data_IF_276677216922
#
_entry.id   IF_276677216922
#
_cell.length_a   1.000
_cell.length_b   1.000
_cell.length_c   1.000
_cell.angle_alpha   90.00
_cell.angle_beta   90.00
_cell.angle_gamma   90.00
#
_symmetry.space_group_name_H-M   'P 1'
#
loop_
_entity.id
_entity.type
_entity.pdbx_description
1 polymer ?
#
# COMPACT_ATOMS: atom_id res chain seq x y z
N UNK A 1 -3.27 79.09 23.98
CA UNK A 1 -3.92 78.56 22.23
C UNK A 1 -3.10 78.84 21.25
N UNK A 2 -2.72 77.53 20.20
CA UNK A 2 -2.65 77.51 19.20
C UNK A 2 -0.50 77.53 19.35
N UNK A 3 0.26 76.20 18.49
CA UNK A 3 -0.26 75.67 17.87
C UNK A 3 1.31 74.41 17.42
N UNK A 4 1.43 73.38 18.02
CA UNK A 4 2.08 72.57 17.08
C UNK A 4 2.30 72.45 16.29
N UNK A 5 3.76 72.77 15.69
CA UNK A 5 4.18 72.08 13.85
C UNK A 5 5.13 71.00 13.87
N UNK A 6 4.07 70.52 12.78
CA UNK A 6 4.42 68.74 13.48
C UNK A 6 5.54 68.73 11.91
N UNK A 7 7.28 68.20 12.19
CA UNK A 7 7.80 68.03 11.32
C UNK A 7 7.51 66.33 10.81
N UNK A 8 7.26 66.31 9.85
CA UNK A 8 6.50 65.08 8.93
C UNK A 8 8.14 64.85 8.46
N UNK A 9 8.63 63.86 9.45
CA UNK A 9 9.76 63.01 8.43
C UNK A 9 9.39 61.41 8.19
N UNK A 10 9.18 61.42 6.55
CA UNK A 10 9.46 60.70 5.80
C UNK A 10 9.88 59.31 5.99
N UNK A 11 9.76 58.13 6.46
CA UNK A 11 10.35 57.16 6.76
C UNK A 11 9.53 55.99 5.96
N UNK A 12 10.36 55.54 4.39
CA UNK A 12 10.31 54.84 3.46
C UNK A 12 10.69 53.63 4.19
N UNK A 13 9.73 52.59 4.77
CA UNK A 13 9.94 51.46 5.02
C UNK A 13 9.77 50.52 3.62
N UNK A 14 10.98 50.18 3.13
CA UNK A 14 10.92 49.23 2.03
C UNK A 14 10.61 48.14 2.39
N UNK A 15 9.75 47.80 2.24
CA UNK A 15 9.12 46.16 2.37
C UNK A 15 9.40 45.42 1.47
N UNK A 16 10.51 44.88 1.59
CA UNK A 16 10.99 43.57 0.52
C UNK A 16 10.00 42.63 0.10
N UNK A 17 9.10 42.22 -0.59
CA UNK A 17 7.94 41.39 -0.88
C UNK A 17 9.20 40.24 -1.14
N UNK A 18 9.26 39.45 -0.51
CA UNK A 18 9.52 37.79 -0.83
C UNK A 18 8.84 37.22 -1.30
N UNK A 19 8.69 36.94 -2.66
CA UNK A 19 8.08 36.58 -3.90
C UNK A 19 7.97 35.25 -3.49
N UNK A 20 6.71 34.33 -2.33
CA UNK A 20 6.61 33.51 -2.55
C UNK A 20 6.53 32.67 -3.64
N UNK A 21 7.34 32.28 -4.62
CA UNK A 21 6.85 31.23 -5.75
C UNK A 21 5.61 30.34 -5.20
N UNK A 22 4.65 30.21 -5.19
CA UNK A 22 3.62 29.10 -5.18
C UNK A 22 3.94 28.24 -6.73
N UNK A 23 4.10 27.48 -6.99
CA UNK A 23 4.33 26.33 -7.77
C UNK A 23 2.50 25.74 -8.01
N UNK A 24 1.95 26.68 -8.02
CA UNK A 24 0.80 26.07 -8.95
C UNK A 24 1.00 24.92 -10.00
N UNK A 25 1.03 24.09 -9.40
CA UNK A 25 1.05 22.56 -10.69
C UNK A 25 -0.32 23.38 -11.42
N UNK A 26 0.12 23.57 -12.77
CA UNK A 26 -0.66 24.26 -14.12
C UNK A 26 -1.53 23.00 -14.30
N UNK A 27 -2.61 23.11 -14.20
CA UNK A 27 -3.89 22.34 -14.74
C UNK A 27 -4.42 23.40 -15.37
N UNK A 28 -5.34 22.24 -16.69
CA UNK A 28 -5.90 23.38 -17.65
C UNK A 28 -7.34 22.21 -17.43
N UNK A 29 -8.29 22.87 -17.92
CA UNK A 29 -9.94 21.97 -18.29
C UNK A 29 -9.88 22.38 -19.49
N UNK A 30 -10.14 20.45 -19.72
CA UNK A 30 -10.71 20.33 -21.22
C UNK A 30 -11.94 20.13 -21.35
N UNK A 31 -12.77 20.06 -21.85
CA UNK A 31 -13.87 20.28 -23.11
C UNK A 31 -13.80 18.69 -23.65
N UNK A 32 -14.47 17.51 -23.49
CA UNK A 32 -14.64 16.35 -23.62
C UNK A 32 -15.95 15.64 -24.34
N UNK A 33 -15.86 14.60 -24.88
CA UNK A 33 -17.55 14.05 -25.04
C UNK A 33 -17.07 12.48 -24.42
N UNK A 34 -17.29 12.20 -23.35
CA UNK A 34 -17.24 11.03 -22.92
C UNK A 34 -18.44 9.56 -23.32
N UNK A 35 -17.27 8.67 -23.59
CA UNK A 35 -18.38 7.29 -24.01
C UNK A 35 -19.00 7.24 -24.93
N UNK A 36 -18.68 8.06 -26.07
CA UNK A 36 -19.75 8.05 -27.62
C UNK A 36 -19.03 7.29 -28.54
N UNK A 37 -17.41 6.81 -28.38
CA UNK A 37 -16.65 5.91 -29.09
C UNK A 37 -16.81 4.59 -28.43
N UNK A 38 -17.64 3.86 -29.79
CA UNK A 38 -17.56 2.20 -29.38
C UNK A 38 -16.46 1.54 -29.92
N UNK A 39 -16.04 0.24 -28.83
CA UNK A 39 -14.75 -0.04 -28.89
C UNK A 39 -15.49 -1.31 -29.10
N UNK A 40 -13.82 -2.14 -29.84
CA UNK A 40 -13.59 -3.41 -30.74
C UNK A 40 -12.61 -3.89 -30.08
N UNK A 41 -11.88 -5.47 -28.94
CA UNK A 41 -11.08 -5.37 -28.75
C UNK A 41 -10.95 -7.52 -29.22
N UNK A 42 -9.84 -7.40 -30.31
CA UNK A 42 -10.10 -9.15 -30.50
C UNK A 42 -11.54 -9.09 -31.11
N UNK A 43 -12.04 -8.41 -31.73
CA UNK A 43 -13.05 -8.47 -32.60
C UNK A 43 -14.72 -8.47 -31.78
N UNK A 44 -14.45 -8.22 -30.41
CA UNK A 44 -15.75 -8.11 -29.58
C UNK A 44 -15.50 -7.12 -29.08
N UNK A 45 -17.04 -6.38 -28.64
CA UNK A 45 -17.39 -5.24 -28.00
C UNK A 45 -16.86 -5.35 -26.66
N UNK A 46 -16.29 -4.07 -26.06
CA UNK A 46 -16.01 -4.07 -25.05
C UNK A 46 -16.18 -2.81 -24.09
N UNK A 47 -16.59 -2.27 -22.99
CA UNK A 47 -17.37 -1.35 -22.22
C UNK A 47 -16.28 -0.81 -21.60
N UNK A 48 -15.57 -0.04 -22.20
CA UNK A 48 -14.05 0.45 -21.68
C UNK A 48 -14.55 2.04 -21.18
N UNK A 49 -14.22 3.09 -20.35
CA UNK A 49 -14.69 4.23 -19.91
C UNK A 49 -13.34 4.80 -21.45
N UNK A 50 -13.65 5.90 -22.05
CA UNK A 50 -13.36 6.49 -22.90
C UNK A 50 -13.42 8.33 -23.09
N UNK A 51 -12.73 8.99 -23.73
CA UNK A 51 -13.27 10.19 -23.83
C UNK A 51 -13.07 10.66 -25.33
N UNK A 52 -13.74 11.36 -26.11
CA UNK A 52 -13.03 11.98 -27.28
C UNK A 52 -12.47 13.23 -27.41
N UNK A 53 -10.89 13.72 -27.47
CA UNK A 53 -10.81 15.03 -27.06
C UNK A 53 -10.04 15.56 -28.39
N UNK A 54 -10.12 16.28 -29.40
CA UNK A 54 -9.15 17.23 -30.77
C UNK A 54 -9.60 15.70 -31.40
N UNK A 55 -10.51 15.34 -31.77
CA UNK A 55 -10.58 14.48 -32.84
C UNK A 55 -10.00 12.90 -32.17
N UNK A 56 -9.62 12.66 -31.10
CA UNK A 56 -8.58 11.47 -30.54
C UNK A 56 -9.55 11.19 -29.74
N UNK A 57 -9.29 9.39 -29.95
CA UNK A 57 -10.18 8.74 -28.58
C UNK A 57 -9.24 8.27 -27.71
N UNK A 58 -9.29 8.91 -26.31
CA UNK A 58 -8.14 8.34 -25.15
C UNK A 58 -9.03 7.53 -24.34
N UNK A 59 -7.71 6.47 -23.75
CA UNK A 59 -8.74 5.07 -23.14
C UNK A 59 -7.39 5.05 -21.86
N UNK A 60 -8.51 4.45 -20.92
CA UNK A 60 -7.20 4.51 -19.67
C UNK A 60 -6.42 3.04 -20.08
N UNK A 61 -5.45 3.48 -20.22
CA UNK A 61 -3.48 2.48 -20.31
C UNK A 61 -4.11 0.83 -19.67
N UNK A 62 -4.89 1.50 -18.16
CA UNK A 62 -4.91 0.50 -17.85
C UNK A 62 -5.96 -1.00 -18.00
N UNK A 63 -7.16 -0.46 -18.48
CA UNK A 63 -8.67 -1.18 -18.88
C UNK A 63 -7.80 -1.95 -20.51
N UNK A 64 -7.37 -0.78 -21.24
CA UNK A 64 -7.29 -1.53 -22.76
C UNK A 64 -5.77 -2.57 -22.93
N UNK A 65 -4.89 -2.67 -21.94
CA UNK A 65 -3.56 -3.17 -21.62
C UNK A 65 -4.22 -4.62 -21.13
N UNK A 66 -5.09 -4.51 -19.91
CA UNK A 66 -5.56 -5.87 -19.47
C UNK A 66 -6.59 -6.49 -20.35
N UNK A 67 -7.12 -6.23 -21.37
CA UNK A 67 -7.98 -6.52 -22.80
C UNK A 67 -6.84 -7.04 -23.53
N UNK A 68 -5.91 -6.66 -23.47
CA UNK A 68 -4.74 -7.41 -24.50
C UNK A 68 -4.10 -8.37 -23.69
N UNK A 69 -4.28 -8.77 -22.45
CA UNK A 69 -3.31 -9.84 -21.61
C UNK A 69 -2.12 -8.99 -21.01
N UNK A 70 -2.08 -8.08 -21.16
CA UNK A 70 -0.77 -7.24 -20.51
C UNK A 70 -0.93 -6.45 -18.94
N UNK A 71 0.00 -6.45 -18.69
CA UNK A 71 0.44 -5.53 -17.08
C UNK A 71 0.72 -4.41 -17.42
N UNK A 72 0.16 -3.41 -16.26
CA UNK A 72 0.48 -2.29 -16.37
C UNK A 72 0.93 -1.97 -15.09
N UNK A 73 2.21 -1.68 -15.22
CA UNK A 73 3.25 -1.04 -13.70
C UNK A 73 2.78 0.23 -13.83
N UNK A 74 2.65 1.16 -12.83
CA UNK A 74 3.21 2.50 -12.22
C UNK A 74 4.61 2.50 -11.28
N UNK A 75 5.54 3.62 -11.59
CA UNK A 75 6.31 4.26 -10.49
C UNK A 75 6.30 5.39 -10.36
N UNK A 76 5.85 5.65 -8.91
CA UNK A 76 5.62 7.27 -8.62
C UNK A 76 6.55 7.98 -8.33
N UNK A 77 8.14 7.95 -8.30
CA UNK A 77 9.06 8.09 -8.02
C UNK A 77 9.16 8.95 -9.33
N UNK A 78 9.49 7.90 -10.52
CA UNK A 78 9.95 8.08 -11.99
C UNK A 78 8.82 8.78 -12.56
N UNK A 79 7.59 8.40 -12.29
CA UNK A 79 6.63 8.59 -13.00
C UNK A 79 6.62 8.21 -14.01
N UNK A 80 7.08 7.01 -14.58
CA UNK A 80 6.71 6.02 -15.78
C UNK A 80 6.29 4.90 -15.35
N UNK A 81 5.23 5.00 -17.05
CA UNK A 81 3.86 3.58 -16.80
C UNK A 81 4.71 2.61 -17.73
N UNK A 82 4.54 1.38 -17.70
CA UNK A 82 5.15 0.55 -18.29
C UNK A 82 3.81 -0.42 -18.67
N UNK A 83 3.96 -1.13 -19.85
CA UNK A 83 3.34 -2.23 -20.07
C UNK A 83 4.55 -3.48 -20.61
N UNK A 84 3.81 -4.55 -20.32
CA UNK A 84 4.80 -5.83 -19.86
C UNK A 84 3.88 -7.07 -20.59
N UNK A 85 4.38 -8.21 -20.59
CA UNK A 85 3.92 -9.50 -20.44
C UNK A 85 3.79 -10.02 -18.93
N UNK A 86 2.56 -10.50 -19.01
CA UNK A 86 2.24 -10.77 -17.28
C UNK A 86 3.97 -12.14 -17.45
N UNK A 87 3.75 -12.14 -15.98
CA UNK A 87 5.30 -12.61 -15.53
C UNK A 87 4.77 -13.21 -14.34
N UNK A 88 4.78 -14.69 -13.78
CA UNK A 88 4.93 -15.19 -13.08
C UNK A 88 6.34 -15.23 -11.82
N UNK A 89 6.66 -13.56 -11.18
CA UNK A 89 7.44 -13.33 -10.26
C UNK A 89 8.12 -14.11 -9.28
N UNK A 90 7.51 -15.66 -9.28
CA UNK A 90 7.74 -16.58 -8.38
C UNK A 90 8.94 -16.41 -7.85
N UNK A 91 10.23 -16.03 -8.09
CA UNK A 91 11.41 -15.96 -8.11
C UNK A 91 11.77 -15.09 -6.72
N UNK A 92 11.96 -14.19 -7.04
CA UNK A 92 12.00 -12.04 -6.57
C UNK A 92 11.25 -11.88 -5.00
N UNK A 93 9.81 -13.02 -5.38
CA UNK A 93 8.74 -13.02 -4.32
C UNK A 93 8.94 -13.82 -3.37
N UNK A 94 9.42 -15.19 -3.86
CA UNK A 94 9.36 -16.07 -2.59
C UNK A 94 10.76 -15.96 -1.99
N UNK A 95 11.92 -15.15 -2.31
CA UNK A 95 12.66 -14.69 -1.62
C UNK A 95 12.60 -13.48 -0.14
N UNK A 96 11.05 -12.99 -0.51
CA UNK A 96 11.04 -12.36 0.66
C UNK A 96 10.36 -12.78 1.83
N UNK A 97 9.37 -13.96 1.52
CA UNK A 97 9.20 -15.03 2.37
C UNK A 97 9.85 -16.19 3.14
N UNK A 98 9.18 -16.49 4.54
CA UNK A 98 9.99 -17.80 5.07
C UNK A 98 10.20 -19.25 4.42
N UNK A 99 11.10 -19.71 4.46
CA UNK A 99 11.14 -20.93 3.12
C UNK A 99 11.50 -22.31 3.79
N UNK A 100 11.28 -22.21 4.90
CA UNK A 100 11.37 -23.65 5.90
C UNK A 100 10.33 -24.18 6.76
N UNK A 101 9.72 -25.09 6.15
CA UNK A 101 8.21 -25.73 6.97
C UNK A 101 8.74 -26.15 8.01
N UNK A 102 7.59 -25.39 9.70
CA UNK A 102 7.58 -25.16 10.46
C UNK A 102 8.33 -24.62 11.28
N UNK A 103 8.94 -23.76 10.78
CA UNK A 103 9.72 -22.23 11.25
C UNK A 103 8.59 -21.70 12.17
N UNK A 104 9.04 -20.99 12.86
CA UNK A 104 7.96 -20.36 14.12
C UNK A 104 8.78 -18.75 14.42
N UNK A 105 7.83 -18.21 14.48
CA UNK A 105 8.16 -16.49 14.89
C UNK A 105 7.27 -15.91 15.69
N UNK A 106 7.78 -15.19 16.62
CA UNK A 106 6.82 -14.13 17.22
C UNK A 106 7.39 -12.72 16.81
N UNK A 107 6.03 -11.81 16.96
CA UNK A 107 5.84 -10.42 17.00
C UNK A 107 5.32 -10.13 18.86
N UNK A 108 6.14 -8.25 18.90
CA UNK A 108 5.89 -7.93 19.96
C UNK A 108 5.51 -7.07 19.66
N UNK A 109 4.80 -6.11 20.56
CA UNK A 109 3.93 -4.51 19.82
C UNK A 109 3.43 -3.80 21.12
N UNK A 110 2.56 -2.70 20.50
CA UNK A 110 2.07 -2.05 21.44
C UNK A 110 0.78 -2.73 22.83
N UNK A 111 1.09 -1.72 23.25
CA UNK A 111 -0.09 -2.49 24.96
C UNK A 111 0.06 -3.61 25.31
N UNK A 112 1.05 -4.22 25.32
CA UNK A 112 1.56 -5.51 25.29
C UNK A 112 1.30 -6.94 24.66
N UNK A 113 0.98 -5.98 23.40
CA UNK A 113 0.65 -6.61 22.07
C UNK A 113 1.78 -7.86 21.69
N UNK A 114 1.17 -9.48 21.76
CA UNK A 114 2.30 -10.77 20.97
C UNK A 114 1.25 -11.05 20.51
N UNK A 115 1.83 -11.95 19.37
CA UNK A 115 1.32 -13.21 18.06
C UNK A 115 2.40 -14.37 18.28
N UNK A 116 1.89 -15.38 18.16
CA UNK A 116 3.08 -16.26 17.48
C UNK A 116 2.62 -16.64 16.36
N UNK A 117 3.36 -17.31 15.18
CA UNK A 117 2.98 -17.78 14.25
C UNK A 117 4.02 -18.80 13.74
N UNK A 118 3.51 -19.91 12.79
CA UNK A 118 4.07 -21.02 12.62
C UNK A 118 3.75 -21.30 11.00
N UNK A 119 5.17 -21.33 10.32
CA UNK A 119 4.54 -21.91 8.31
C UNK A 119 3.91 -23.20 8.36
N UNK A 120 3.30 -23.97 8.08
CA UNK A 120 2.73 -25.13 8.67
C UNK A 120 3.28 -25.95 6.93
N UNK A 121 2.24 -25.17 6.23
CA UNK A 121 2.85 -25.28 4.44
C UNK A 121 3.23 -24.34 3.73
N UNK A 122 3.93 -25.12 2.23
CA UNK A 122 4.31 -23.92 1.27
C UNK A 122 3.92 -25.26 0.23
N UNK A 123 2.67 -24.57 -0.89
CA UNK A 123 1.83 -25.72 -1.54
C UNK A 123 2.06 -24.36 -2.87
N UNK A 124 3.07 -25.47 -3.79
CA UNK A 124 2.93 -24.62 -5.60
C UNK A 124 2.48 -24.89 -6.36
N UNK A 125 1.59 -24.25 -6.91
CA UNK A 125 0.99 -24.60 -8.32
C UNK A 125 1.39 -23.98 -9.21
N UNK A 126 0.61 -23.74 -10.84
CA UNK A 126 1.09 -23.54 -11.80
C UNK A 126 2.23 -22.50 -12.46
N UNK A 127 0.91 -21.72 -11.21
CA UNK A 127 1.22 -20.15 -11.50
C UNK A 127 0.75 -18.97 -10.18
N UNK A 128 0.99 -20.11 -9.48
CA UNK A 128 0.68 -19.32 -7.48
C UNK A 128 1.70 -20.42 -6.70
N UNK A 129 1.77 -19.62 -5.73
CA UNK A 129 2.74 -20.34 -4.72
C UNK A 129 2.08 -20.05 -3.00
N UNK A 130 1.18 -20.78 -2.48
CA UNK A 130 0.76 -20.71 -0.87
C UNK A 130 1.54 -21.00 -0.30
N UNK A 131 1.48 -20.23 0.93
CA UNK A 131 2.24 -19.79 2.29
C UNK A 131 1.32 -19.99 3.39
N UNK A 132 0.85 -20.80 3.77
CA UNK A 132 0.14 -21.20 4.86
C UNK A 132 0.29 -21.15 6.46
N UNK A 133 0.03 -20.26 7.05
CA UNK A 133 0.16 -19.46 8.18
C UNK A 133 -0.87 -20.00 9.18
N UNK A 134 -0.30 -20.48 10.69
CA UNK A 134 -1.45 -20.75 11.58
C UNK A 134 -0.27 -19.98 12.89
N UNK A 135 -1.46 -19.16 13.67
CA UNK A 135 -1.14 -18.66 14.88
C UNK A 135 -1.60 -18.58 15.44
N UNK A 136 -1.43 -17.49 17.01
CA UNK A 136 -2.19 -17.02 18.38
C UNK A 136 -1.94 -15.93 18.32
N UNK A 137 -2.97 -15.07 18.60
CA UNK A 137 -2.40 -13.73 19.72
C UNK A 137 -2.45 -13.99 21.14
N UNK A 138 -1.25 -13.68 21.41
CA UNK A 138 -0.92 -13.40 23.12
C UNK A 138 -2.22 -12.84 24.00
N UNK A 139 -2.03 -13.56 25.31
CA UNK A 139 -3.18 -13.16 26.06
C UNK A 139 -2.66 -12.20 27.43
N UNK A 140 -2.80 -10.82 27.11
CA UNK A 140 -2.38 -10.12 28.06
C UNK A 140 -3.23 -9.54 29.25
N UNK A 141 -4.36 -10.69 29.42
CA UNK A 141 -5.53 -10.80 30.43
C UNK A 141 -5.35 -12.04 31.48
N UNK A 142 -4.03 -12.62 31.73
CA UNK A 142 -3.79 -13.89 32.23
C UNK A 142 -4.95 -15.01 32.39
N UNK A 143 -5.24 -15.33 30.77
CA UNK A 143 -6.85 -16.09 30.94
C UNK A 143 -7.76 -15.50 31.21
N UNK A 144 -8.10 -14.48 31.87
CA UNK A 144 -9.26 -13.18 31.49
C UNK A 144 -10.99 -13.19 30.01
N UNK A 145 -9.50 -12.88 29.53
CA UNK A 145 -10.42 -13.19 27.75
C UNK A 145 -10.63 -14.59 27.27
N UNK A 146 -11.58 -14.18 27.14
CA UNK A 146 -12.58 -15.67 26.80
C UNK A 146 -12.65 -15.76 24.90
N UNK A 147 -11.66 -14.51 24.17
CA UNK A 147 -12.00 -14.56 22.79
C UNK A 147 -11.59 -15.41 21.87
N UNK A 148 -11.71 -15.92 20.90
CA UNK A 148 -11.00 -16.58 19.92
C UNK A 148 -9.84 -15.50 19.69
N UNK A 149 -8.49 -16.13 19.59
CA UNK A 149 -7.26 -15.83 19.54
C UNK A 149 -6.61 -16.88 17.91
N UNK A 150 -7.12 -17.40 17.60
CA UNK A 150 -6.27 -17.85 16.77
C UNK A 150 -6.06 -17.17 15.28
N UNK A 151 -5.51 -17.43 14.51
CA UNK A 151 -4.92 -16.54 13.35
C UNK A 151 -4.42 -17.72 12.34
N UNK A 152 -5.45 -17.65 11.63
CA UNK A 152 -5.49 -18.45 10.38
C UNK A 152 -5.26 -17.46 8.82
N UNK A 153 -3.95 -17.56 8.42
CA UNK A 153 -2.96 -16.82 7.66
C UNK A 153 -2.75 -17.48 6.38
N UNK A 154 -2.65 -17.24 4.99
CA UNK A 154 -2.23 -17.06 4.03
C UNK A 154 -1.21 -16.00 3.64
N UNK A 155 0.07 -16.19 2.85
CA UNK A 155 0.34 -15.42 1.42
C UNK A 155 0.71 -16.54 0.39
N UNK A 156 -0.30 -15.50 -0.57
CA UNK A 156 0.02 -16.21 -2.13
C UNK A 156 0.70 -15.43 -2.89
N UNK A 157 1.32 -16.19 -3.54
CA UNK A 157 2.71 -15.09 -4.40
C UNK A 157 1.47 -15.59 -5.68
N UNK A 158 0.71 -14.76 -6.69
CA UNK A 158 0.25 -14.95 -7.68
C UNK A 158 0.42 -13.79 -8.70
N UNK A 159 1.10 -14.21 -9.65
CA UNK A 159 1.21 -13.35 -10.98
C UNK A 159 2.82 -12.79 -10.66
N UNK A 160 2.90 -11.36 -10.51
CA UNK A 160 3.86 -10.30 -10.30
C UNK A 160 3.63 -9.72 -8.26
N UNK A 161 2.84 -10.52 -7.37
CA UNK A 161 2.59 -9.83 -6.22
C UNK A 161 2.13 -10.68 -5.28
N UNK A 162 2.49 -10.50 -3.71
CA UNK A 162 2.23 -10.76 -2.93
C UNK A 162 1.08 -10.84 -2.63
N UNK A 163 0.15 -11.95 -2.09
CA UNK A 163 -1.39 -11.06 -1.52
C UNK A 163 -1.24 -12.23 0.06
N UNK A 164 -2.12 -11.78 1.15
CA UNK A 164 -2.07 -12.12 2.19
C UNK A 164 -3.38 -12.13 2.42
N UNK A 165 -4.00 -13.28 3.18
CA UNK A 165 -5.75 -13.42 3.32
C UNK A 165 -5.48 -13.66 4.81
N UNK A 166 -6.25 -13.43 5.56
CA UNK A 166 -6.37 -13.70 6.98
C UNK A 166 -7.55 -14.05 7.51
N UNK A 167 -8.11 -14.80 8.53
CA UNK A 167 -9.16 -14.77 9.17
C UNK A 167 -8.56 -15.06 10.90
N UNK A 168 -9.11 -14.09 11.70
CA UNK A 168 -8.64 -13.46 12.73
C UNK A 168 -9.50 -12.77 13.27
N UNK A 169 -9.92 -12.73 14.99
CA UNK A 169 -10.52 -11.96 15.70
C UNK A 169 -9.90 -10.57 16.38
N UNK A 170 -8.55 -10.62 16.73
CA UNK A 170 -8.16 -9.58 18.08
C UNK A 170 -6.77 -9.17 17.28
N UNK A 171 -6.25 -9.69 16.30
CA UNK A 171 -5.07 -8.99 15.37
C UNK A 171 -4.74 -8.07 15.32
N UNK A 172 -3.86 -6.93 15.96
CA UNK A 172 -3.03 -6.17 15.85
C UNK A 172 -2.73 -5.46 14.72
N UNK A 173 -3.40 -6.58 13.40
CA UNK A 173 -3.08 -6.33 11.72
C UNK A 173 -3.99 -4.85 10.59
N UNK A 174 -4.02 -5.31 9.97
CA UNK A 174 -4.81 -4.86 8.87
C UNK A 174 -6.13 -4.81 9.41
N UNK A 175 -7.31 -4.03 8.82
CA UNK A 175 -8.84 -4.32 8.66
C UNK A 175 -9.26 -5.01 7.53
N UNK A 176 -8.26 -5.32 7.14
CA UNK A 176 -8.71 -6.12 5.75
C UNK A 176 -8.29 -7.54 5.80
N UNK A 177 -9.33 -8.24 5.64
CA UNK A 177 -9.14 -9.90 5.74
C UNK A 177 -8.09 -10.17 3.94
N UNK A 178 -8.30 -9.12 3.20
CA UNK A 178 -7.20 -9.45 2.16
C UNK A 178 -6.93 -8.12 1.28
N UNK A 179 -5.06 -8.24 1.28
CA UNK A 179 -4.33 -7.27 0.82
C UNK A 179 -3.24 -7.59 -0.28
N UNK A 180 -3.34 -6.44 -1.13
CA UNK A 180 -1.60 -6.87 -1.36
C UNK A 180 -0.69 -6.68 -0.59
N UNK A 181 0.51 -7.18 -0.15
CA UNK A 181 1.62 -7.06 0.66
C UNK A 181 2.66 -6.00 -0.29
N UNK A 182 2.68 -6.05 -1.51
CA UNK A 182 4.00 -5.59 -2.17
C UNK A 182 3.93 -6.51 -3.46
N UNK A 183 4.82 -5.65 -4.58
CA UNK A 183 4.28 -6.38 -5.90
C UNK A 183 5.80 -6.23 -6.86
N UNK A 184 6.15 -6.48 -7.83
CA UNK A 184 7.36 -6.36 -8.29
C UNK A 184 6.79 -5.30 -9.98
N UNK A 185 8.20 -3.99 -9.87
CA UNK A 185 9.47 -4.83 -9.60
C UNK A 185 9.87 -4.24 -8.38
N UNK A 186 10.49 -4.85 -7.72
CA UNK A 186 10.95 -4.74 -6.16
C UNK A 186 11.89 -3.79 -6.05
N UNK A 187 11.58 -2.25 -6.64
CA UNK A 187 12.18 -1.06 -6.55
C UNK A 187 11.23 0.31 -5.84
N UNK A 188 12.00 1.17 -5.56
CA UNK A 188 11.32 2.11 -4.79
C UNK A 188 10.53 3.02 -5.79
N UNK A 189 9.28 3.37 -5.11
CA UNK A 189 8.27 3.73 -6.28
C UNK A 189 7.32 2.83 -6.95
N UNK A 190 7.64 1.45 -7.00
CA UNK A 190 6.42 0.98 -7.78
C UNK A 190 5.16 0.55 -6.56
N UNK A 191 4.10 1.13 -7.93
CA UNK A 191 3.09 1.58 -7.53
C UNK A 191 1.96 0.77 -7.58
N UNK A 192 0.82 0.63 -6.67
CA UNK A 192 -0.67 -0.04 -7.11
C UNK A 192 -1.40 0.52 -6.04
N UNK A 193 -2.65 -0.05 -7.13
CA UNK A 193 -4.19 0.86 -6.45
C UNK A 193 -5.00 -0.61 -6.39
N UNK A 194 -5.92 -0.65 -5.28
CA UNK A 194 -6.38 -1.47 -4.81
C UNK A 194 -7.83 -1.11 -3.95
N UNK A 195 -9.55 -2.20 -4.68
CA UNK A 195 -10.29 -1.42 -3.83
C UNK A 195 -10.51 -2.58 -3.04
N UNK A 196 -10.08 -1.94 -1.19
CA UNK A 196 -10.37 -3.01 -0.19
C UNK A 196 -11.41 -3.13 0.43
N UNK A 197 -12.32 -4.14 1.02
CA UNK A 197 -13.41 -4.30 1.68
C UNK A 197 -13.09 -4.70 3.29
N UNK A 198 -13.56 -3.70 4.18
CA UNK A 198 -13.13 -4.27 6.07
C UNK A 198 -14.25 -5.29 6.23
N UNK A 199 -14.16 -5.96 7.73
CA UNK A 199 -14.97 -7.02 7.91
C UNK A 199 -16.12 -6.35 8.31
N UNK A 200 -16.69 -4.85 8.41
CA UNK A 200 -17.51 -4.19 8.08
C UNK A 200 -18.43 -4.14 6.75
N UNK A 201 -17.95 -4.36 5.36
CA UNK A 201 -18.32 -3.78 4.67
C UNK A 201 -18.19 -2.46 3.85
N UNK A 202 -17.49 -1.60 4.80
CA UNK A 202 -16.80 -0.51 3.93
C UNK A 202 -16.22 -0.81 2.89
N UNK A 203 -15.41 0.39 1.36
CA UNK A 203 -15.03 -0.08 0.89
C UNK A 203 -14.24 1.25 1.12
N UNK A 204 -12.60 0.87 0.85
CA UNK A 204 -11.67 1.95 0.86
C UNK A 204 -11.28 1.71 -0.77
N UNK A 205 -10.67 2.42 -1.38
CA UNK A 205 -8.94 2.90 -2.43
C UNK A 205 -7.58 3.09 -1.81
N UNK A 206 -7.52 1.72 -1.52
CA UNK A 206 -6.06 2.06 -1.25
C UNK A 206 -5.06 2.27 -2.01
N UNK A 207 -4.24 3.60 -2.22
CA UNK A 207 -3.40 3.28 -2.56
C UNK A 207 -1.92 3.22 -2.20
N UNK A 208 -1.47 2.02 -2.39
CA UNK A 208 0.16 1.32 -2.39
C UNK A 208 1.12 1.70 -2.92
N UNK A 209 2.41 1.57 -2.33
CA UNK A 209 3.74 1.64 -3.16
C UNK A 209 4.95 1.33 -2.19
N UNK A 210 5.71 1.16 -2.84
CA UNK A 210 7.16 0.55 -2.27
C UNK A 210 7.86 2.24 -2.04
N UNK A 211 8.07 2.68 -0.70
CA UNK A 211 8.34 3.67 0.10
C UNK A 211 9.80 3.75 -0.51
N UNK A 212 10.35 2.70 0.11
CA UNK A 212 12.21 2.87 0.71
C UNK A 212 12.58 1.51 0.15
N UNK A 213 13.86 1.06 -0.21
CA UNK A 213 14.53 -0.04 -0.58
C UNK A 213 16.03 -0.10 0.46
N UNK A 214 16.13 -0.92 0.99
CA UNK A 214 17.45 -0.52 2.09
C UNK A 214 18.12 -1.84 2.41
N UNK A 215 19.70 -2.15 2.16
CA UNK A 215 20.17 -3.11 2.74
C UNK A 215 20.72 -2.77 4.48
N UNK A 216 20.08 -3.75 5.06
CA UNK A 216 20.65 -3.51 6.51
C UNK A 216 22.11 -4.31 6.64
N UNK A 217 22.47 -4.10 7.78
CA UNK A 217 24.03 -4.55 8.59
C UNK A 217 24.29 -5.90 7.92
N UNK A 218 23.43 -6.99 7.76
CA UNK A 218 23.53 -8.31 7.20
C UNK A 218 23.46 -8.40 6.09
N UNK A 219 23.46 -7.68 5.18
CA UNK A 219 23.53 -7.34 3.59
C UNK A 219 22.01 -7.96 3.20
N UNK A 220 21.16 -8.26 3.63
CA UNK A 220 19.77 -8.26 3.32
C UNK A 220 18.87 -7.27 3.04
N UNK A 221 18.20 -7.28 1.99
CA UNK A 221 17.06 -6.08 1.69
C UNK A 221 15.84 -6.15 1.97
N UNK A 222 15.81 -4.72 2.55
CA UNK A 222 14.11 -4.54 3.04
C UNK A 222 13.48 -3.57 2.19
N UNK A 223 12.37 -3.70 2.23
CA UNK A 223 11.51 -3.06 1.54
C UNK A 223 10.59 -2.45 2.73
N UNK A 224 10.27 -1.03 2.54
CA UNK A 224 9.06 -0.34 3.60
C UNK A 224 8.28 0.14 2.52
N UNK A 225 7.11 -0.84 2.80
CA UNK A 225 5.34 -0.05 1.87
C UNK A 225 4.82 0.32 2.21
N UNK A 226 4.20 1.82 2.12
CA UNK A 226 3.15 2.06 2.56
C UNK A 226 1.84 2.21 1.36
N UNK A 227 0.59 2.09 2.88
CA UNK A 227 -0.43 1.58 1.88
C UNK A 227 -1.66 3.52 2.21
N UNK A 228 -1.56 3.81 1.91
CA UNK A 228 -2.93 4.70 2.40
C UNK A 228 -4.12 4.93 1.89
N UNK A 229 -5.27 5.14 2.62
CA UNK A 229 -6.30 5.27 2.18
C UNK A 229 -6.86 6.68 1.44
N UNK A 230 -7.01 6.71 -0.26
CA UNK A 230 -7.02 7.51 -0.64
C UNK A 230 -8.56 9.06 0.10
N UNK A 231 -9.39 7.77 0.85
CA UNK A 231 -10.51 8.91 1.19
C UNK A 231 -10.32 8.98 2.78
N UNK A 232 -9.43 8.75 3.59
CA UNK A 232 -9.73 8.90 4.80
C UNK A 232 -8.21 9.23 5.09
N UNK A 233 -7.83 9.76 6.31
CA UNK A 233 -6.39 10.02 6.96
C UNK A 233 -5.65 8.32 7.37
N UNK A 234 -6.56 7.34 7.00
CA UNK A 234 -6.44 5.68 7.53
C UNK A 234 -4.90 5.42 6.49
N UNK A 235 -3.80 4.77 7.24
CA UNK A 235 -2.57 4.09 6.96
C UNK A 235 -2.48 3.64 7.19
N UNK A 236 -1.35 2.16 6.35
CA UNK A 236 -0.77 0.97 6.77
C UNK A 236 1.17 1.44 6.78
N UNK A 237 1.94 1.16 7.34
CA UNK A 237 3.13 0.36 6.83
C UNK A 237 4.08 -0.89 7.55
N UNK A 238 4.57 -1.19 6.49
CA UNK A 238 5.24 -3.10 6.52
C UNK A 238 6.60 -2.57 5.87
N UNK A 239 7.25 -3.43 6.83
CA UNK A 239 8.99 -3.82 6.81
C UNK A 239 8.90 -4.88 6.14
N UNK A 240 9.10 -5.44 4.95
CA UNK A 240 9.49 -6.94 4.78
C UNK A 240 11.19 -6.83 4.62
N UNK A 241 11.32 -7.98 5.20
CA UNK A 241 12.79 -8.14 5.10
C UNK A 241 13.36 -9.54 3.92
N UNK A 242 14.47 -9.71 3.14
CA UNK A 242 14.26 -10.90 2.49
C UNK A 242 14.59 -12.19 3.53
N UNK A 243 13.99 -13.67 3.22
CA UNK A 243 13.92 -14.15 3.69
C UNK A 243 13.36 -14.98 5.25
N UNK A 244 12.49 -13.48 5.72
CA UNK A 244 11.91 -13.46 6.79
C UNK A 244 10.50 -12.83 6.83
N UNK A 245 10.13 -12.16 5.57
CA UNK A 245 8.48 -11.48 5.41
C UNK A 245 8.79 -10.57 6.52
N UNK A 246 7.15 -10.27 6.73
CA UNK A 246 6.94 -9.09 7.27
C UNK A 246 8.07 -8.99 9.02
N UNK A 247 8.67 -7.82 9.10
CA UNK A 247 9.16 -7.61 10.04
C UNK A 247 8.95 -6.36 11.25
N UNK A 248 8.08 -5.69 10.78
CA UNK A 248 7.43 -4.62 11.13
C UNK A 248 6.08 -4.16 10.46
N UNK A 249 5.41 -3.65 11.46
CA UNK A 249 4.02 -3.30 10.87
C UNK A 249 3.44 -2.45 11.89
N UNK A 250 2.95 -1.05 11.27
CA UNK A 250 2.18 0.08 11.95
C UNK A 250 1.14 0.60 11.28
N UNK A 251 0.38 0.95 11.60
CA UNK A 251 -1.00 1.43 11.73
C UNK A 251 -1.65 2.36 11.94
N UNK A 252 -2.50 3.19 11.37
CA UNK A 252 -3.31 4.69 12.24
C UNK A 252 -4.49 4.01 13.10
N UNK A 253 -4.84 3.73 14.20
CA UNK A 253 -5.57 3.20 15.09
C UNK A 253 -6.40 4.47 15.08
N UNK A 254 -7.91 4.61 14.60
CA UNK A 254 -8.77 5.16 15.42
C UNK A 254 -9.87 5.35 15.89
N UNK A 255 -9.68 6.13 16.59
CA UNK A 255 -11.62 6.04 17.75
C UNK A 255 -12.03 7.37 17.22
N UNK A 256 -13.77 7.59 17.57
CA UNK A 256 -14.35 8.79 17.76
C UNK A 256 -13.66 9.91 17.60
N UNK A 257 -12.89 10.22 18.71
CA UNK A 257 -12.29 11.74 18.82
C UNK A 257 -10.79 11.95 19.08
N UNK A 258 -10.08 10.52 18.58
CA UNK A 258 -8.60 10.14 18.19
C UNK A 258 -8.02 9.77 17.46
N UNK A 259 -7.34 9.75 16.98
CA UNK A 259 -6.36 8.39 16.44
C UNK A 259 -4.62 8.75 16.59
N UNK A 260 -4.20 7.72 16.46
CA UNK A 260 -2.70 7.16 16.94
C UNK A 260 -2.17 6.31 16.49
N UNK A 261 -0.75 6.40 15.99
CA UNK A 261 0.01 4.81 15.49
C UNK A 261 -0.03 4.01 16.15
N UNK A 262 0.01 2.74 16.04
CA UNK A 262 0.24 1.61 16.74
C UNK A 262 0.77 0.87 16.04
N UNK A 263 1.92 0.18 16.59
CA UNK A 263 2.98 -1.00 15.86
C UNK A 263 3.24 -2.16 16.81
N UNK A 264 3.49 -3.27 15.69
CA UNK A 264 4.25 -4.65 16.15
C UNK A 264 5.80 -4.77 15.37
N UNK A 265 6.48 -5.43 16.12
CA UNK A 265 7.63 -5.92 15.06
C UNK A 265 8.31 -7.32 15.60
N UNK A 266 9.10 -8.12 14.77
CA UNK A 266 9.53 -9.65 14.82
C UNK A 266 10.17 -8.93 15.65
N UNK A 267 9.91 -10.09 17.17
CA UNK A 267 10.48 -10.44 18.00
C UNK A 267 11.71 -11.30 17.92
N UNK A 268 11.18 -12.24 17.48
CA UNK A 268 11.86 -14.14 17.37
C UNK A 268 11.65 -14.86 16.39
N UNK A 269 12.93 -14.95 15.44
CA UNK A 269 12.94 -16.52 14.51
C UNK A 269 13.21 -17.56 15.67
N UNK A 270 12.49 -18.66 15.28
CA UNK A 270 12.69 -20.32 15.57
C UNK A 270 12.94 -21.37 14.77
#
# INVERSE_FOLDING_TARGET
MKKYTIILLAFVLILSLSIISTSANPSESILVYRNTVKLRVNGENVNVDNFLYNDTTYIPLREVSQLLEKNVGWNYYTNIATINDPHYDLNPLSELLPDSKGLQWSYDGFAEYSHEMALTDIISHSDSRDYVIKGEVGDPSDGEGTGNRNIDLTYTILGNKIIQEKVESTMLDSKFDKITLIQTPLVAGTHWTEQLMDKNGNKSNISSFIQKVEINDQGKTQYTVKYDDTGSDYYEVRVIEEGKGIIEFEKLMQFEDSSFPVSYFLFKLE
#
